data_IF_924906696055
#
_entry.id   IF_924906696055
#
_cell.length_a   1.000
_cell.length_b   1.000
_cell.length_c   1.000
_cell.angle_alpha   90.00
_cell.angle_beta   90.00
_cell.angle_gamma   90.00
#
_symmetry.space_group_name_H-M   'P 1'
#
loop_
_entity.id
_entity.type
_entity.pdbx_description
1 polymer ?
#
# COMPACT_ATOMS: atom_id res chain seq x y z
N UNK A 1 6.41 -29.26 0.58
CA UNK A 1 7.33 -28.86 -0.63
C UNK A 1 7.58 -27.37 -0.65
N UNK A 2 8.07 -26.73 -0.54
CA UNK A 2 8.49 -25.41 -0.85
C UNK A 2 9.00 -24.99 -2.04
N UNK A 3 7.41 -24.01 -2.49
CA UNK A 3 7.34 -24.27 -4.08
C UNK A 3 8.62 -23.04 -4.30
N UNK A 4 9.33 -23.69 -5.22
CA UNK A 4 10.87 -23.11 -5.89
C UNK A 4 10.53 -21.27 -6.05
N UNK A 5 9.35 -20.55 -6.33
CA UNK A 5 9.36 -19.31 -7.21
C UNK A 5 8.80 -18.14 -6.31
N UNK A 6 8.57 -18.24 -4.75
CA UNK A 6 8.04 -17.19 -3.63
C UNK A 6 8.21 -15.91 -3.94
N UNK A 7 9.65 -15.73 -3.95
CA UNK A 7 10.83 -14.66 -4.33
C UNK A 7 10.06 -14.14 -5.55
N UNK A 8 9.84 -14.50 -6.54
CA UNK A 8 9.25 -14.06 -8.38
C UNK A 8 7.70 -13.89 -7.88
N UNK A 9 6.93 -14.43 -7.19
CA UNK A 9 5.65 -14.24 -7.41
C UNK A 9 5.42 -13.12 -6.08
N UNK A 10 6.26 -13.25 -4.94
CA UNK A 10 6.23 -12.06 -4.15
C UNK A 10 6.55 -10.54 -4.91
N UNK A 11 7.94 -10.88 -5.35
CA UNK A 11 8.24 -9.96 -6.53
C UNK A 11 6.89 -8.82 -7.20
N UNK A 12 6.33 -10.50 -8.42
CA UNK A 12 5.19 -10.00 -9.36
C UNK A 12 3.84 -9.69 -8.35
N UNK A 13 3.63 -10.10 -7.32
CA UNK A 13 2.38 -9.23 -6.01
C UNK A 13 2.75 -7.96 -5.93
N UNK A 14 3.88 -7.77 -5.28
CA UNK A 14 4.44 -6.48 -4.84
C UNK A 14 4.20 -5.38 -5.51
N UNK A 15 5.15 -5.72 -7.35
CA UNK A 15 4.61 -4.80 -8.12
C UNK A 15 2.95 -4.71 -8.52
N UNK A 16 2.25 -5.62 -8.41
CA UNK A 16 0.70 -5.32 -9.00
C UNK A 16 -0.03 -4.79 -7.56
N UNK A 17 0.54 -4.45 -6.36
CA UNK A 17 -0.09 -3.88 -5.09
C UNK A 17 0.65 -2.44 -5.22
N UNK A 18 2.02 -2.05 -5.37
CA UNK A 18 2.61 -0.30 -4.85
C UNK A 18 2.98 -0.17 -6.07
N UNK A 19 2.73 -0.45 -7.66
CA UNK A 19 3.01 -0.04 -8.68
C UNK A 19 4.64 0.05 -8.97
N UNK A 20 4.67 1.10 -9.24
CA UNK A 20 6.17 2.39 -8.79
C UNK A 20 7.08 2.57 -8.00
N UNK A 21 5.97 2.11 -6.53
CA UNK A 21 6.61 2.36 -5.39
C UNK A 21 7.78 1.33 -4.81
N UNK A 22 6.96 -0.05 -5.30
CA UNK A 22 7.88 -1.33 -5.03
C UNK A 22 9.24 -0.91 -4.84
N UNK A 23 9.99 -0.60 -5.47
CA UNK A 23 11.31 -0.75 -5.57
C UNK A 23 11.64 -0.31 -4.73
N UNK A 24 10.97 1.07 -4.71
CA UNK A 24 11.80 2.15 -3.36
C UNK A 24 11.13 1.93 -1.91
N UNK A 25 10.15 0.90 -1.69
CA UNK A 25 9.94 0.32 -0.74
C UNK A 25 10.91 -1.38 -0.01
N UNK A 26 10.69 -1.98 -1.05
CA UNK A 26 11.96 -2.51 -0.96
C UNK A 26 13.76 -2.77 -0.28
N UNK A 27 14.03 -1.20 -1.29
CA UNK A 27 15.00 -1.06 -1.18
C UNK A 27 15.13 -0.33 0.27
N UNK A 28 14.18 0.31 0.54
CA UNK A 28 14.06 0.91 1.98
C UNK A 28 13.73 0.05 3.28
N UNK A 29 13.58 -0.99 2.69
CA UNK A 29 13.14 -2.24 3.81
C UNK A 29 14.32 -3.14 3.80
N UNK A 30 15.07 -3.02 2.60
CA UNK A 30 16.45 -4.17 2.92
C UNK A 30 18.20 -3.48 3.54
N UNK A 31 18.09 -2.23 3.30
CA UNK A 31 19.06 -1.10 3.57
C UNK A 31 18.80 -1.25 5.35
N UNK A 32 17.35 -1.52 6.13
CA UNK A 32 17.07 -1.84 7.37
C UNK A 32 17.31 -3.19 7.64
N UNK A 33 17.15 -4.04 7.20
CA UNK A 33 17.29 -5.20 7.30
C UNK A 33 16.95 -6.38 6.25
N UNK A 34 17.91 -7.14 5.59
CA UNK A 34 17.73 -8.23 4.77
C UNK A 34 16.98 -9.53 4.54
N UNK A 35 16.55 -10.28 6.13
CA UNK A 35 15.91 -11.27 6.34
C UNK A 35 14.73 -11.01 6.36
N UNK A 36 14.24 -9.85 7.31
CA UNK A 36 12.52 -9.03 6.88
C UNK A 36 12.52 -8.79 5.95
N UNK A 37 13.10 -8.02 4.89
CA UNK A 37 12.74 -7.87 4.00
C UNK A 37 12.34 -9.29 2.75
N UNK A 38 13.42 -10.07 2.61
CA UNK A 38 13.29 -11.19 2.60
C UNK A 38 12.07 -12.67 2.59
N UNK A 39 11.26 -12.11 4.40
CA UNK A 39 10.57 -12.99 4.47
C UNK A 39 9.06 -11.77 4.31
N UNK A 40 8.90 -10.75 4.16
CA UNK A 40 7.65 -9.65 3.75
C UNK A 40 7.77 -10.25 2.06
N UNK A 41 8.79 -10.38 1.27
CA UNK A 41 8.56 -10.76 -0.24
C UNK A 41 8.14 -12.16 -0.46
N UNK A 42 8.38 -13.05 0.05
CA UNK A 42 8.46 -14.41 -0.20
C UNK A 42 7.03 -15.18 0.45
N UNK A 43 6.84 -14.45 2.31
CA UNK A 43 5.94 -15.26 2.47
C UNK A 43 4.65 -14.20 2.81
N UNK A 44 5.02 -13.03 3.16
CA UNK A 44 3.69 -11.86 2.74
C UNK A 44 3.11 -11.84 1.35
N UNK A 45 3.74 -11.18 0.56
CA UNK A 45 3.38 -11.24 -0.82
C UNK A 45 3.38 -12.20 -1.70
N UNK A 46 4.50 -13.45 -1.62
CA UNK A 46 4.80 -14.50 -2.78
C UNK A 46 3.76 -15.97 -2.23
N UNK A 47 3.18 -15.62 -0.95
CA UNK A 47 2.27 -16.66 -0.08
C UNK A 47 1.12 -16.43 0.05
N UNK A 48 0.78 -15.50 0.92
CA UNK A 48 -0.34 -15.16 1.67
C UNK A 48 -1.12 -14.06 0.93
N UNK A 49 -0.83 -13.11 0.03
CA UNK A 49 -1.19 -12.30 -0.91
C UNK A 49 -1.78 -13.62 -1.56
N UNK A 50 -1.03 -14.74 -2.52
CA UNK A 50 -1.58 -15.28 -3.20
C UNK A 50 -2.48 -16.30 -3.28
N UNK A 51 -2.91 -16.09 -1.75
CA UNK A 51 -3.97 -17.19 -1.36
C UNK A 51 -5.37 -16.87 -1.90
N UNK A 52 -6.36 -18.07 -2.56
CA UNK A 52 -7.68 -17.84 -3.29
C UNK A 52 -8.64 -17.33 -1.88
N UNK A 53 -9.86 -16.82 -1.99
CA UNK A 53 -10.64 -16.95 -1.18
C UNK A 53 -10.87 -15.18 -1.13
N UNK A 54 -10.03 -14.27 -1.08
CA UNK A 54 -10.14 -12.65 -0.91
C UNK A 54 -8.94 -12.17 -2.36
N UNK A 55 -10.20 -11.22 -2.60
CA UNK A 55 -9.61 -10.11 -3.97
C UNK A 55 -8.65 -9.75 -3.32
N UNK A 56 -7.44 -8.86 -3.97
CA UNK A 56 -6.51 -7.81 -3.49
C UNK A 56 -7.00 -5.91 -2.37
N UNK A 57 -8.32 -6.16 -3.18
CA UNK A 57 -9.35 -4.98 -2.45
C UNK A 57 -9.85 -5.57 -1.21
N UNK A 58 -10.52 -6.70 -1.36
CA UNK A 58 -10.89 -7.03 0.31
C UNK A 58 -10.05 -7.22 1.24
N UNK A 59 -8.34 -7.50 0.69
CA UNK A 59 -7.59 -7.94 1.25
C UNK A 59 -6.94 -6.43 2.17
N UNK A 60 -6.85 -5.30 0.77
CA UNK A 60 -6.77 -4.16 1.37
C UNK A 60 -7.24 -2.96 2.64
N UNK A 61 -8.71 -3.88 2.46
CA UNK A 61 -9.43 -3.07 3.59
C UNK A 61 -9.12 -3.61 4.59
N UNK A 62 -8.37 -4.84 4.46
CA UNK A 62 -8.55 -5.57 6.16
C UNK A 62 -6.71 -4.98 6.74
N UNK A 63 -6.18 -4.64 5.56
CA UNK A 63 -4.68 -4.37 6.36
C UNK A 63 -4.79 -2.80 6.47
N UNK A 64 -5.67 -1.66 5.91
CA UNK A 64 -5.61 -0.47 6.52
C UNK A 64 -6.43 -0.94 7.68
N UNK A 65 -7.69 -1.41 8.16
CA UNK A 65 -8.47 -1.26 8.98
C UNK A 65 -7.40 -1.56 10.14
N UNK A 66 -6.96 -2.55 10.01
CA UNK A 66 -6.15 -3.23 11.11
C UNK A 66 -4.48 -2.53 11.46
N UNK A 67 -3.81 -1.71 10.75
CA UNK A 67 -2.99 -0.15 10.75
C UNK A 67 -3.64 0.34 11.23
N UNK A 68 -4.57 1.31 11.22
CA UNK A 68 -5.49 1.83 11.74
C UNK A 68 -5.59 1.63 13.14
N UNK A 69 -6.44 0.63 13.79
CA UNK A 69 -6.41 0.13 14.84
C UNK A 69 -4.96 -0.08 16.17
N UNK A 70 -3.84 -0.17 15.24
CA UNK A 70 -2.28 -0.33 15.37
C UNK A 70 -1.75 0.73 15.75
N UNK A 71 -2.52 1.94 15.73
CA UNK A 71 -1.62 3.72 15.67
C UNK A 71 0.02 3.23 14.25
N UNK A 72 -0.76 2.74 13.08
CA UNK A 72 1.10 2.23 12.53
C UNK A 72 0.92 3.24 11.05
N UNK A 73 0.89 4.33 11.34
CA UNK A 73 0.19 5.56 10.76
C UNK A 73 1.65 5.11 8.91
N UNK A 74 2.75 5.00 9.15
CA UNK A 74 3.81 4.80 7.83
C UNK A 74 3.26 3.70 7.11
N UNK A 75 2.93 2.49 7.65
CA UNK A 75 2.22 1.49 7.07
C UNK A 75 1.25 1.67 6.50
N UNK A 76 -0.14 2.41 7.00
CA UNK A 76 -1.16 2.71 6.80
C UNK A 76 -0.86 3.53 5.12
N UNK A 77 -0.39 4.49 5.42
CA UNK A 77 0.25 5.39 4.47
C UNK A 77 0.52 4.72 2.86
N UNK A 78 1.11 3.90 3.58
CA UNK A 78 1.71 2.73 2.20
C UNK A 78 0.48 1.86 1.31
N UNK A 79 -0.54 1.13 2.43
CA UNK A 79 -1.18 0.69 2.67
C UNK A 79 -2.49 1.53 1.64
N UNK A 80 -2.95 2.47 2.04
CA UNK A 80 -3.76 3.50 1.22
C UNK A 80 -3.46 3.51 -0.04
N UNK A 81 -2.62 4.04 0.04
CA UNK A 81 -1.74 4.19 -1.39
C UNK A 81 -1.84 2.93 -2.41
N UNK A 82 -1.53 1.38 -1.92
CA UNK A 82 -1.53 0.06 -2.20
C UNK A 82 -3.07 0.13 -2.88
N UNK A 83 -4.22 0.20 -2.08
CA UNK A 83 -5.74 0.08 -2.44
C UNK A 83 -6.06 1.12 -3.56
N UNK A 84 -5.50 2.77 -3.07
CA UNK A 84 -5.77 2.90 -4.38
C UNK A 84 -4.92 2.41 -5.71
N UNK A 85 -4.03 2.03 -5.96
CA UNK A 85 -3.41 1.53 -7.31
C UNK A 85 -4.06 0.28 -7.30
N UNK A 86 -4.67 -0.63 -6.41
CA UNK A 86 -5.50 -1.77 -7.19
C UNK A 86 -7.06 -1.42 -7.23
N UNK A 87 -7.26 -0.31 -7.36
CA UNK A 87 -9.07 0.42 -7.72
C UNK A 87 -9.46 0.40 -7.05
N UNK A 88 -9.37 0.31 -5.66
CA UNK A 88 -10.07 1.26 -4.33
C UNK A 88 -9.94 2.81 -4.84
N UNK A 89 -11.88 3.02 -4.70
CA UNK A 89 -12.14 4.30 -4.53
C UNK A 89 -12.02 5.09 -3.45
N UNK A 90 -11.84 6.79 -3.70
CA UNK A 90 -11.23 7.57 -1.99
C UNK A 90 -12.40 7.41 -1.09
N UNK A 91 -13.41 6.98 -1.85
CA UNK A 91 -15.08 6.83 -1.01
C UNK A 91 -15.13 5.25 -0.47
N UNK A 92 -14.79 4.46 -0.95
CA UNK A 92 -14.37 3.11 -0.13
C UNK A 92 -13.60 3.07 0.94
N UNK A 93 -12.72 3.76 0.62
CA UNK A 93 -11.55 4.14 1.82
C UNK A 93 -12.19 4.60 2.89
N UNK A 94 -12.80 6.02 2.80
CA UNK A 94 -13.62 6.75 3.59
C UNK A 94 -14.86 6.48 4.51
N UNK A 95 -15.31 5.23 3.52
CA UNK A 95 -16.48 4.52 3.92
C UNK A 95 -15.86 3.46 5.25
N UNK A 96 -14.89 2.78 4.62
CA UNK A 96 -14.45 1.87 5.56
C UNK A 96 -13.92 2.75 6.82
N UNK A 97 -13.25 3.46 7.14
CA UNK A 97 -13.08 4.34 8.06
C UNK A 97 -14.14 4.86 8.99
N UNK A 98 -14.74 5.10 8.50
CA UNK A 98 -16.66 5.43 9.67
C UNK A 98 -17.13 4.48 9.90
N UNK A 99 -17.15 2.87 9.09
CA UNK A 99 -17.11 1.73 10.20
C UNK A 99 -16.24 1.26 10.91
N UNK A 100 -15.12 1.28 10.92
CA UNK A 100 -14.03 1.32 11.50
C UNK A 100 -14.38 1.86 12.73
N UNK A 101 -15.11 3.28 13.31
CA UNK A 101 -15.32 3.86 14.35
C UNK A 101 -16.46 2.94 15.32
N UNK A 102 -17.19 2.20 14.75
CA UNK A 102 -17.78 1.36 15.74
C UNK A 102 -17.01 0.11 16.44
N UNK A 103 -15.85 -0.34 15.94
CA UNK A 103 -15.29 -1.48 16.23
C UNK A 103 -13.61 -0.62 17.27
N UNK A 104 -13.58 0.33 16.99
CA UNK A 104 -12.11 0.94 17.66
C UNK A 104 -12.22 2.39 18.05
N UNK A 105 -13.47 2.64 18.15
CA UNK A 105 -14.16 4.20 18.70
C UNK A 105 -13.29 5.08 17.67
N UNK A 106 -14.07 6.57 17.46
CA UNK A 106 -14.47 7.90 17.13
C UNK A 106 -12.77 8.41 16.39
N UNK A 107 -11.88 8.19 17.51
CA UNK A 107 -10.86 8.71 17.16
C UNK A 107 -9.62 8.24 16.18
N UNK A 108 -9.79 7.33 17.08
CA UNK A 108 -9.00 5.67 15.47
C UNK A 108 -9.49 6.51 14.21
N UNK A 109 -10.55 6.58 13.87
CA UNK A 109 -11.07 6.80 12.42
C UNK A 109 -10.75 8.03 12.31
N UNK A 110 -10.85 9.15 12.95
CA UNK A 110 -10.57 10.22 12.74
C UNK A 110 -8.82 10.76 12.54
N UNK A 111 -8.53 9.60 13.05
CA UNK A 111 -6.97 9.67 12.41
C UNK A 111 -6.33 9.57 11.20
N UNK A 112 -7.23 8.26 11.53
CA UNK A 112 -7.07 7.10 9.97
C UNK A 112 -7.61 7.57 8.86
N UNK A 113 -8.97 8.85 9.03
CA UNK A 113 -9.28 9.65 7.77
C UNK A 113 -8.63 11.31 7.74
N UNK A 114 -7.69 11.44 8.30
CA UNK A 114 -6.61 12.52 8.69
C UNK A 114 -5.63 11.62 7.32
N UNK A 115 -5.02 10.70 8.06
CA UNK A 115 -3.95 10.17 6.92
C UNK A 115 -4.55 10.11 5.81
N UNK A 116 -5.81 9.43 5.46
CA UNK A 116 -6.15 8.81 4.54
C UNK A 116 -5.81 10.63 3.02
N UNK A 117 -6.26 11.40 3.68
CA UNK A 117 -6.76 13.03 2.87
C UNK A 117 -5.13 13.03 2.51
N UNK A 118 -4.31 13.27 3.38
CA UNK A 118 -2.42 13.57 2.94
C UNK A 118 -2.06 12.75 1.91
N UNK A 119 -2.82 11.58 1.51
CA UNK A 119 -2.32 10.95 0.56
C UNK A 119 -3.39 10.85 -0.79
N UNK A 120 -4.52 11.29 -0.64
CA UNK A 120 -5.54 11.75 -1.32
C UNK A 120 -5.11 13.13 -2.29
N UNK A 121 -4.60 14.05 -1.70
CA UNK A 121 -4.39 15.55 -1.71
C UNK A 121 -2.98 15.48 -2.41
N UNK A 122 -2.31 14.32 -2.53
CA UNK A 122 -0.67 14.58 -3.59
C UNK A 122 -1.50 14.04 -5.18
N UNK A 123 -1.20 14.66 -5.89
CA UNK A 123 -1.04 15.11 -7.01
C UNK A 123 -0.71 13.30 -7.63
N UNK A 124 -2.04 12.66 -7.84
CA UNK A 124 -1.59 11.41 -8.90
C UNK A 124 -0.86 12.05 -10.00
N UNK A 125 -0.05 10.94 -10.72
CA UNK A 125 1.36 11.42 -12.22
C UNK A 125 0.05 11.62 -13.03
N UNK A 126 -1.29 11.17 -13.26
CA UNK A 126 -2.38 11.28 -14.37
C UNK A 126 -3.22 13.05 -13.82
N UNK A 127 -2.90 13.26 -12.92
CA UNK A 127 -3.91 14.66 -12.50
C UNK A 127 -2.81 15.86 -12.88
N UNK A 128 -1.95 15.38 -13.33
CA UNK A 128 -0.86 16.83 -13.73
C UNK A 128 -1.11 17.20 -14.56
N UNK A 129 -1.75 16.50 -15.78
CA UNK A 129 -1.68 16.67 -17.04
C UNK A 129 -0.34 17.28 -17.99
N UNK A 130 0.78 16.50 -17.44
CA UNK A 130 1.98 17.00 -18.04
C UNK A 130 2.06 15.65 -18.52
N UNK A 131 2.94 15.63 -19.82
CA UNK A 131 3.24 14.29 -20.39
C UNK A 131 4.41 13.96 -19.91
N UNK A 132 4.62 12.48 -19.40
CA UNK A 132 5.59 12.39 -18.74
C UNK A 132 7.13 12.53 -18.97
N UNK A 133 7.24 12.39 -20.47
CA UNK A 133 8.25 12.79 -21.04
C UNK A 133 9.19 14.11 -20.62
N UNK A 134 8.16 15.06 -20.01
CA UNK A 134 8.90 16.82 -19.65
C UNK A 134 9.64 16.56 -18.21
N UNK A 135 9.39 15.44 -17.58
CA UNK A 135 9.70 15.91 -16.41
C UNK A 135 11.83 15.57 -15.81
N UNK A 136 12.13 15.93 -17.25
CA UNK A 136 13.92 15.32 -17.08
C UNK A 136 14.62 16.64 -17.35
N UNK A 137 14.62 17.84 -17.75
CA UNK A 137 15.15 18.50 -18.02
C UNK A 137 15.05 20.05 -17.13
N UNK A 138 14.63 20.34 -15.58
CA UNK A 138 14.75 21.21 -15.27
C UNK A 138 15.45 21.37 -13.41
N UNK A 139 16.86 20.20 -13.42
CA UNK A 139 17.30 20.41 -12.23
C UNK A 139 19.08 20.28 -12.92
N UNK A 140 19.14 21.32 -13.77
CA UNK A 140 20.48 21.36 -14.12
C UNK A 140 20.72 22.78 -14.52
N UNK A 141 20.01 23.70 -13.86
CA UNK A 141 20.77 25.15 -14.03
C UNK A 141 20.63 25.61 -12.75
#
# INVERSE_FOLDING_TARGET
>A
MWKQNRMKDGESKGRELLGNKWDKIIEALSSQNQDITKYIVEWAYGEVYNRPGLTLKQRELISITSLAMQGRDSQLKTHIYAALNIGLTKDEIMETFIHLALFSGFPTALDAIKIAKEIFDKPSPEDTGVDPKHILEKDNA
#
